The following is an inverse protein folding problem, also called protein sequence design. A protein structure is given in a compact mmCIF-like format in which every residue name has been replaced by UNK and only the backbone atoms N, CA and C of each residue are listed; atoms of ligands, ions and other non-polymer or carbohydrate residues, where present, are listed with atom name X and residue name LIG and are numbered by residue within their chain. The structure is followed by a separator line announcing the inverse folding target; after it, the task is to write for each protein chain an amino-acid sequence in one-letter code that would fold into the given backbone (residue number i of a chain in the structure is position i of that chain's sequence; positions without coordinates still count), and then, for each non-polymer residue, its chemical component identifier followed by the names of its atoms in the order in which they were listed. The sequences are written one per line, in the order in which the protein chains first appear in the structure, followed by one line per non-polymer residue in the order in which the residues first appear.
data_IF_280625939892
#
_entry.id   IF_280625939892
#
_cell.length_a   1.000
_cell.length_b   1.000
_cell.length_c   1.000
_cell.angle_alpha   90.00
_cell.angle_beta   90.00
_cell.angle_gamma   90.00
#
_symmetry.space_group_name_H-M   'P 1'
#
loop_
_entity.id
_entity.type
_entity.pdbx_description
1 polymer ?
#
# COMPACT_ATOMS: atom_id res chain seq x y z
N UNK A 1 36.61 2.63 49.58
CA UNK A 1 37.32 2.49 47.94
C UNK A 1 35.18 2.42 47.07
N UNK A 2 34.86 2.17 47.36
CA UNK A 2 33.60 1.75 46.58
C UNK A 2 32.37 2.59 46.16
N UNK A 3 32.48 3.59 46.84
CA UNK A 3 31.22 5.09 46.40
C UNK A 3 32.04 6.01 45.65
N UNK A 4 33.45 5.86 44.82
CA UNK A 4 33.68 7.08 43.71
C UNK A 4 33.42 6.16 42.56
N UNK A 5 33.44 5.13 42.19
CA UNK A 5 33.39 4.08 41.04
C UNK A 5 31.70 4.33 40.59
N UNK A 6 30.71 4.74 41.42
CA UNK A 6 29.13 4.63 40.99
C UNK A 6 29.08 5.85 40.42
N UNK A 7 29.66 6.96 40.50
CA UNK A 7 29.45 8.14 39.83
C UNK A 7 28.95 7.90 38.43
N UNK A 8 29.67 7.51 37.95
CA UNK A 8 30.22 7.37 36.30
C UNK A 8 29.51 6.53 35.65
N UNK A 9 29.35 5.70 36.69
CA UNK A 9 27.78 4.10 36.02
C UNK A 9 26.42 4.83 36.19
N UNK A 10 26.31 5.69 37.20
CA UNK A 10 24.94 6.10 36.99
C UNK A 10 24.23 7.53 36.06
N UNK A 11 25.97 8.31 35.81
CA UNK A 11 25.60 8.98 34.68
C UNK A 11 25.59 8.41 33.57
N UNK A 12 26.06 7.65 33.23
CA UNK A 12 26.32 6.87 31.91
C UNK A 12 24.36 6.10 31.75
N UNK A 13 24.17 5.54 32.80
CA UNK A 13 22.64 4.78 32.43
C UNK A 13 21.76 5.92 32.24
N UNK A 14 22.14 7.02 33.11
CA UNK A 14 21.15 8.16 33.18
C UNK A 14 20.93 8.32 31.60
N UNK A 15 22.05 9.16 31.04
CA UNK A 15 22.00 9.59 29.91
C UNK A 15 21.88 8.42 28.52
N UNK A 16 21.62 7.07 29.05
CA UNK A 16 21.47 6.14 27.66
C UNK A 16 19.89 6.29 28.51
N UNK A 17 19.37 6.35 29.38
CA UNK A 17 17.54 6.73 29.57
C UNK A 17 17.45 7.58 29.18
N UNK A 18 17.84 9.20 28.69
CA UNK A 18 17.77 9.91 28.36
C UNK A 18 17.44 9.80 27.03
N UNK A 19 18.77 9.07 26.02
CA UNK A 19 18.99 9.05 24.75
C UNK A 19 17.70 7.72 24.51
N UNK A 20 17.43 6.77 25.02
CA UNK A 20 16.03 6.20 24.62
C UNK A 20 14.67 6.79 24.99
N UNK A 21 15.06 7.22 26.00
CA UNK A 21 13.04 8.48 25.89
C UNK A 21 12.93 8.93 24.91
N UNK A 22 14.08 9.64 24.27
CA UNK A 22 14.26 11.03 22.95
C UNK A 22 13.80 10.11 21.41
N UNK A 23 14.42 8.29 21.41
CA UNK A 23 14.07 7.38 20.49
C UNK A 23 12.75 6.96 20.63
N UNK A 24 12.52 6.92 21.38
CA UNK A 24 10.78 6.90 21.72
C UNK A 24 9.92 7.51 21.23
N UNK A 25 10.21 8.88 21.67
CA UNK A 25 9.82 10.29 21.36
C UNK A 25 9.76 10.17 19.80
N UNK A 26 11.04 9.70 19.04
CA UNK A 26 10.99 10.08 17.71
C UNK A 26 10.09 8.27 17.15
N UNK A 27 10.04 7.38 17.40
CA UNK A 27 8.88 6.78 17.03
C UNK A 27 7.46 7.07 17.36
N UNK A 28 6.89 8.14 17.89
CA UNK A 28 5.90 8.95 17.54
C UNK A 28 4.99 8.39 19.50
N UNK A 29 6.01 7.77 20.14
CA UNK A 29 5.32 7.83 21.39
C UNK A 29 5.77 9.21 22.40
N UNK A 30 4.94 9.87 22.47
CA UNK A 30 5.00 11.39 22.57
C UNK A 30 3.94 11.40 24.28
N UNK A 31 4.55 11.58 25.79
CA UNK A 31 4.05 11.64 27.07
C UNK A 31 4.29 12.69 26.99
N UNK A 32 3.00 13.68 26.39
CA UNK A 32 3.31 15.52 27.07
C UNK A 32 2.76 15.55 28.86
N UNK A 33 1.94 14.63 29.36
CA UNK A 33 1.19 14.69 30.52
C UNK A 33 2.29 15.10 31.13
N UNK A 34 3.43 13.47 31.54
CA UNK A 34 4.40 13.47 31.97
C UNK A 34 5.50 14.01 32.27
N UNK A 35 5.58 15.04 30.85
CA UNK A 35 6.66 16.15 30.40
C UNK A 35 6.54 17.36 31.11
N UNK A 36 5.18 18.25 30.90
CA UNK A 36 4.80 19.17 30.82
C UNK A 36 3.91 19.35 31.70
N UNK A 37 3.20 18.21 32.15
CA UNK A 37 1.90 19.20 33.03
C UNK A 37 2.22 18.41 34.73
N UNK A 38 3.17 17.51 34.32
CA UNK A 38 3.16 16.88 35.87
C UNK A 38 4.86 17.89 36.33
N UNK A 39 5.69 18.00 35.32
CA UNK A 39 6.43 18.60 35.73
C UNK A 39 6.19 20.23 36.58
N UNK A 40 5.05 20.47 35.91
CA UNK A 40 4.47 21.80 36.17
C UNK A 40 3.56 22.01 37.45
N UNK A 41 3.03 21.05 38.11
CA UNK A 41 3.06 20.75 39.69
C UNK A 41 3.74 20.52 40.46
N UNK A 42 4.76 19.49 39.86
CA UNK A 42 5.80 19.16 40.98
C UNK A 42 6.70 20.52 40.83
N UNK A 43 6.67 20.55 42.41
CA UNK A 43 7.65 21.57 43.02
C UNK A 43 8.73 20.73 44.43
N UNK A 44 10.18 21.18 43.76
CA UNK A 44 10.71 20.08 44.50
C UNK A 44 10.72 20.66 46.09
N UNK A 45 11.01 19.58 46.85
CA UNK A 45 10.08 19.60 48.77
C UNK A 45 11.36 20.47 49.08
N UNK A 46 12.87 20.18 48.57
CA UNK A 46 13.95 20.91 49.06
C UNK A 46 14.32 22.47 48.54
N UNK A 47 13.78 22.37 47.53
CA UNK A 47 14.15 24.13 46.73
C UNK A 47 13.36 25.15 46.61
N UNK A 48 11.59 24.75 46.49
CA UNK A 48 10.55 25.32 45.84
C UNK A 48 11.12 25.82 44.61
N UNK A 49 11.75 25.41 43.78
CA UNK A 49 12.06 25.79 42.54
C UNK A 49 11.21 25.02 41.90
N UNK A 50 10.13 25.38 40.30
CA UNK A 50 9.32 24.75 39.86
C UNK A 50 10.42 23.90 38.91
N UNK A 51 10.13 22.66 38.57
CA UNK A 51 10.80 21.68 37.66
C UNK A 51 10.98 22.00 36.53
N UNK A 52 10.26 22.79 35.77
CA UNK A 52 10.17 23.59 34.68
C UNK A 52 10.11 24.80 35.15
N UNK A 53 11.45 25.85 35.24
CA UNK A 53 11.51 26.96 35.28
C UNK A 53 10.73 28.04 34.65
N UNK A 54 10.36 26.93 33.13
CA UNK A 54 9.47 28.76 32.25
C UNK A 54 8.78 27.14 31.25
N UNK A 55 7.59 26.96 31.49
CA UNK A 55 6.68 26.15 30.77
C UNK A 55 6.08 26.33 29.35
N UNK A 56 5.62 27.51 28.96
CA UNK A 56 5.79 28.11 27.63
C UNK A 56 7.31 27.53 26.87
N UNK A 57 8.25 28.15 26.86
CA UNK A 57 9.03 27.97 26.01
C UNK A 57 9.97 26.73 26.04
N UNK A 58 9.54 25.71 27.00
CA UNK A 58 9.29 24.49 26.99
C UNK A 58 8.62 23.47 25.77
N UNK A 59 7.31 23.63 26.02
CA UNK A 59 6.46 23.50 25.40
C UNK A 59 6.63 23.87 23.35
N UNK A 60 6.80 25.14 23.42
CA UNK A 60 7.48 25.71 22.04
C UNK A 60 8.68 24.19 21.87
N UNK A 61 9.66 24.20 22.15
CA UNK A 61 10.76 23.50 21.65
C UNK A 61 10.17 21.69 21.83
N UNK A 62 9.15 21.02 22.80
CA UNK A 62 8.55 20.38 21.91
C UNK A 62 7.70 19.75 21.17
N UNK A 63 7.33 21.51 20.61
CA UNK A 63 6.09 21.07 19.39
C UNK A 63 7.35 21.62 18.31
N UNK A 64 8.31 21.83 18.58
CA UNK A 64 9.39 22.48 16.84
C UNK A 64 10.14 21.16 16.69
N UNK A 65 10.29 20.04 18.15
CA UNK A 65 11.03 18.95 18.24
C UNK A 65 10.24 18.23 17.18
N UNK A 66 8.82 18.02 18.08
CA UNK A 66 8.05 17.14 16.79
C UNK A 66 7.35 17.37 15.31
N UNK A 67 7.67 18.83 14.76
CA UNK A 67 7.52 19.16 13.63
C UNK A 67 8.72 18.54 13.47
N UNK A 68 9.80 18.79 13.54
CA UNK A 68 11.08 18.35 12.89
C UNK A 68 11.01 16.79 13.08
N UNK A 69 10.41 15.68 13.70
CA UNK A 69 10.64 14.72 13.77
C UNK A 69 9.43 14.02 12.68
N UNK A 70 8.65 14.60 13.70
CA UNK A 70 7.60 14.25 12.44
C UNK A 70 7.47 14.34 10.90
N UNK A 71 7.69 15.50 10.80
CA UNK A 71 7.58 15.69 9.33
C UNK A 71 8.67 15.75 8.57
N UNK A 72 10.01 16.02 8.88
CA UNK A 72 11.18 15.83 8.22
C UNK A 72 11.90 14.69 8.32
N UNK A 73 11.99 14.05 9.50
CA UNK A 73 12.42 12.77 9.41
C UNK A 73 11.84 11.13 8.81
N UNK A 74 10.44 11.56 9.01
CA UNK A 74 10.15 10.12 8.62
C UNK A 74 9.43 10.34 7.16
N UNK A 75 9.10 11.61 6.38
CA UNK A 75 9.04 11.95 4.99
C UNK A 75 10.71 11.94 4.33
N UNK A 76 11.68 12.28 5.01
CA UNK A 76 12.72 12.15 4.21
C UNK A 76 13.41 10.55 4.16
N UNK A 77 13.13 9.68 5.30
CA UNK A 77 13.95 8.08 5.56
C UNK A 77 12.64 7.29 4.54
N UNK A 78 11.65 8.27 4.31
CA UNK A 78 10.45 7.83 3.62
C UNK A 78 11.07 7.47 1.64
N UNK A 79 11.00 9.33 1.74
CA UNK A 79 11.47 9.40 0.58
C UNK A 79 12.78 8.99 -0.31
N UNK A 80 13.61 8.54 0.67
CA UNK A 80 14.98 8.28 0.68
C UNK A 80 14.77 6.94 -0.17
N UNK A 81 13.79 6.10 0.99
CA UNK A 81 13.85 4.49 0.66
C UNK A 81 13.21 4.22 -0.52
N UNK A 82 12.23 5.18 -1.22
CA UNK A 82 11.30 5.27 -1.96
C UNK A 82 12.18 5.66 -2.98
N UNK A 83 13.00 6.44 -3.07
CA UNK A 83 14.18 6.38 -4.33
C UNK A 83 14.85 5.35 -4.61
N UNK A 84 15.81 4.89 -3.47
CA UNK A 84 16.68 3.55 -2.95
C UNK A 84 15.35 2.60 -4.24
N UNK A 85 14.36 2.29 -3.71
CA UNK A 85 13.65 0.98 -4.36
C UNK A 85 13.46 1.33 -5.92
N UNK A 86 12.79 2.63 -6.04
CA UNK A 86 12.79 3.11 -7.47
C UNK A 86 13.80 2.85 -8.16
N UNK A 87 15.27 3.41 -8.11
CA UNK A 87 16.35 2.60 -8.72
C UNK A 87 16.65 1.30 -8.79
N UNK A 88 16.42 0.27 -7.75
CA UNK A 88 16.58 -0.85 -7.72
C UNK A 88 15.43 -1.46 -8.83
N UNK A 89 14.39 -1.05 -8.61
CA UNK A 89 12.91 -1.93 -9.11
C UNK A 89 13.74 -1.22 -10.95
N UNK A 90 14.04 -0.15 -11.45
CA UNK A 90 14.10 0.03 -12.61
C UNK A 90 15.11 -1.16 -13.36
N UNK A 91 16.15 -1.67 -12.30
CA UNK A 91 17.33 -2.09 -12.77
C UNK A 91 16.99 -3.74 -12.57
N UNK A 92 15.99 -4.27 -11.86
CA UNK A 92 15.76 -5.71 -11.26
C UNK A 92 15.61 -6.75 -12.15
N UNK A 93 15.32 -6.66 -13.57
CA UNK A 93 15.63 -7.04 -14.58
C UNK A 93 16.51 -7.58 -14.96
N UNK A 94 17.46 -6.59 -15.10
CA UNK A 94 19.12 -6.56 -16.12
C UNK A 94 20.04 -7.36 -14.36
N UNK A 95 19.85 -6.84 -13.49
CA UNK A 95 20.44 -7.90 -12.42
C UNK A 95 20.45 -9.07 -12.08
N UNK A 96 18.88 -9.36 -12.26
CA UNK A 96 17.97 -10.64 -11.98
C UNK A 96 18.51 -11.78 -13.01
N UNK A 97 18.95 -11.27 -14.65
CA UNK A 97 19.69 -12.07 -15.31
C UNK A 97 21.53 -12.14 -15.24
N UNK A 98 21.85 -10.71 -14.65
CA UNK A 98 23.37 -10.85 -14.47
C UNK A 98 24.06 -11.95 -13.59
N UNK A 99 23.03 -11.83 -12.48
CA UNK A 99 23.10 -12.54 -11.09
C UNK A 99 22.58 -14.36 -11.46
N UNK A 100 21.74 -14.95 -12.67
CA UNK A 100 21.86 -15.93 -13.30
C UNK A 100 23.14 -16.26 -13.89
N UNK A 101 23.52 -15.36 -14.91
CA UNK A 101 24.37 -15.71 -15.65
C UNK A 101 26.16 -16.00 -14.45
N UNK A 102 26.03 -15.26 -13.62
CA UNK A 102 27.20 -15.39 -12.29
C UNK A 102 27.29 -16.69 -11.95
N UNK A 103 26.14 -16.58 -11.68
CA UNK A 103 25.60 -18.38 -10.94
C UNK A 103 25.71 -19.49 -11.58
N UNK A 104 25.70 -19.52 -13.07
CA UNK A 104 25.59 -20.57 -14.37
C UNK A 104 27.42 -20.39 -14.29
N UNK A 105 27.96 -19.45 -14.60
CA UNK A 105 29.51 -19.48 -14.57
C UNK A 105 30.33 -19.92 -13.65
N UNK A 106 29.88 -19.43 -11.98
CA UNK A 106 30.30 -20.29 -11.68
C UNK A 106 30.17 -21.47 -11.08
N UNK A 107 28.96 -22.25 -11.34
CA UNK A 107 28.70 -23.08 -11.99
C UNK A 107 29.33 -24.32 -12.48
N UNK A 108 29.61 -23.75 -13.94
CA UNK A 108 30.79 -24.22 -15.12
C UNK A 108 31.70 -24.31 -14.55
N UNK A 109 32.79 -23.54 -13.74
CA UNK A 109 33.80 -23.06 -13.58
C UNK A 109 34.27 -24.54 -12.55
N UNK A 110 33.06 -24.82 -11.86
CA UNK A 110 33.17 -25.73 -10.75
C UNK A 110 33.22 -26.83 -11.13
N UNK A 111 32.74 -27.34 -12.68
CA UNK A 111 32.29 -29.07 -13.10
C UNK A 111 33.87 -29.42 -13.78
N UNK A 112 34.20 -30.69 -13.43
CA UNK A 112 35.49 -30.83 -14.46
C UNK A 112 34.95 -31.41 -15.77
N UNK A 113 36.38 -30.90 -16.62
CA UNK A 113 36.06 -30.93 -18.00
C UNK A 113 35.27 -31.90 -18.94
N UNK A 114 35.42 -33.45 -18.62
CA UNK A 114 34.80 -34.26 -18.80
C UNK A 114 32.89 -34.10 -18.92
N UNK A 115 32.26 -33.80 -18.30
CA UNK A 115 31.03 -33.16 -18.10
C UNK A 115 30.81 -31.98 -18.97
N UNK A 116 31.55 -31.04 -18.81
CA UNK A 116 31.56 -30.10 -19.76
C UNK A 116 31.20 -30.83 -21.09
N UNK A 117 32.16 -31.37 -21.73
CA UNK A 117 32.16 -31.75 -22.96
C UNK A 117 31.16 -32.41 -23.71
N UNK A 118 30.40 -32.88 -22.16
CA UNK A 118 29.37 -34.01 -22.37
C UNK A 118 27.85 -33.28 -22.55
N UNK A 119 28.09 -32.32 -22.14
CA UNK A 119 26.65 -31.70 -21.95
C UNK A 119 26.60 -30.51 -22.90
N UNK A 120 27.84 -30.07 -22.95
CA UNK A 120 27.61 -28.83 -24.61
C UNK A 120 27.44 -29.31 -25.35
N UNK A 121 26.30 -29.20 -25.72
CA UNK A 121 25.55 -29.27 -27.30
C UNK A 121 25.17 -28.05 -27.82
N UNK A 122 25.79 -27.41 -28.76
CA UNK A 122 26.12 -26.23 -29.61
C UNK A 122 24.43 -25.85 -30.19
N UNK A 123 23.72 -26.38 -30.25
CA UNK A 123 22.54 -26.63 -31.21
C UNK A 123 20.86 -26.70 -30.11
N UNK A 124 20.49 -26.40 -30.21
CA UNK A 124 18.99 -26.78 -28.93
C UNK A 124 17.70 -26.56 -30.29
N UNK A 125 17.38 -27.45 -31.11
CA UNK A 125 15.85 -27.62 -32.05
C UNK A 125 14.72 -27.61 -31.16
N UNK A 126 14.03 -26.54 -30.91
CA UNK A 126 12.72 -26.65 -30.05
C UNK A 126 12.12 -26.72 -31.22
N UNK A 127 11.10 -27.94 -30.75
CA UNK A 127 9.65 -28.50 -31.49
C UNK A 127 8.64 -28.21 -30.83
N UNK A 128 7.64 -27.05 -31.25
CA UNK A 128 6.74 -26.19 -30.34
C UNK A 128 6.01 -27.32 -30.29
N UNK A 129 5.38 -28.43 -30.92
CA UNK A 129 4.43 -28.99 -30.89
C UNK A 129 4.89 -30.68 -30.80
N UNK A 130 6.27 -30.92 -30.44
CA UNK A 130 7.14 -32.40 -29.81
C UNK A 130 6.00 -33.26 -28.71
N UNK A 131 5.55 -34.36 -28.95
CA UNK A 131 5.03 -34.87 -27.70
C UNK A 131 6.69 -34.89 -26.85
N UNK A 132 6.03 -34.80 -25.51
CA UNK A 132 7.16 -34.95 -24.26
C UNK A 132 6.91 -35.88 -23.73
N UNK A 133 7.76 -36.94 -23.72
CA UNK A 133 7.66 -38.09 -23.11
C UNK A 133 8.13 -37.66 -21.45
N UNK A 134 8.74 -36.53 -20.88
CA UNK A 134 9.52 -36.55 -19.86
C UNK A 134 7.75 -35.48 -19.37
N UNK A 135 7.02 -35.26 -19.81
CA UNK A 135 5.98 -34.52 -19.37
C UNK A 135 5.82 -34.71 -17.38
N UNK A 136 6.08 -36.03 -17.29
CA UNK A 136 5.59 -36.50 -15.59
C UNK A 136 6.89 -36.29 -14.84
N UNK A 137 8.25 -35.84 -15.89
CA UNK A 137 9.46 -35.49 -14.89
C UNK A 137 9.38 -33.95 -14.41
N UNK A 138 9.01 -33.55 -15.28
CA UNK A 138 8.06 -32.21 -15.59
C UNK A 138 7.38 -31.35 -14.21
N UNK A 139 6.84 -32.22 -14.48
CA UNK A 139 5.42 -32.04 -13.52
C UNK A 139 5.87 -32.27 -11.75
N UNK A 140 6.92 -33.31 -11.30
CA UNK A 140 7.73 -33.61 -10.50
C UNK A 140 8.54 -32.46 -10.33
N UNK A 141 9.23 -32.23 -10.99
CA UNK A 141 9.93 -31.02 -10.98
C UNK A 141 9.43 -29.55 -10.47
N UNK A 142 8.56 -29.28 -11.01
CA UNK A 142 7.86 -28.16 -10.45
C UNK A 142 7.17 -28.71 -9.16
N UNK A 143 6.66 -29.55 -8.61
CA UNK A 143 6.65 -29.44 -7.40
C UNK A 143 7.31 -29.38 -7.02
N UNK A 144 8.51 -29.66 -6.69
CA UNK A 144 9.88 -29.32 -5.98
C UNK A 144 10.42 -28.46 -6.05
N UNK A 145 10.71 -27.37 -7.02
CA UNK A 145 10.95 -26.31 -7.48
C UNK A 145 10.13 -25.35 -8.39
N UNK A 146 9.21 -24.53 -6.98
CA UNK A 146 8.41 -23.70 -8.36
C UNK A 146 8.41 -22.35 -8.75
N UNK A 147 9.90 -22.75 -9.29
CA UNK A 147 10.61 -21.18 -9.60
C UNK A 147 11.02 -20.83 -10.97
N UNK A 148 9.64 -21.07 -11.87
CA UNK A 148 9.39 -21.08 -13.22
C UNK A 148 8.56 -19.56 -13.58
N UNK A 149 8.55 -19.08 -12.49
CA UNK A 149 7.83 -17.57 -12.77
C UNK A 149 8.59 -16.58 -12.30
N UNK A 150 10.04 -17.19 -12.51
CA UNK A 150 10.95 -16.03 -12.21
C UNK A 150 11.72 -15.84 -13.66
N UNK A 151 11.69 -16.04 -14.64
CA UNK A 151 11.95 -15.84 -15.88
C UNK A 151 11.09 -15.05 -16.76
N UNK A 152 9.78 -15.04 -16.70
CA UNK A 152 8.63 -14.20 -17.43
C UNK A 152 8.45 -12.66 -17.13
N UNK A 153 9.95 -11.75 -16.72
CA UNK A 153 9.31 -10.26 -16.79
C UNK A 153 10.69 -9.94 -18.04
N UNK A 154 10.47 -10.18 -19.59
CA UNK A 154 10.95 -9.49 -19.97
C UNK A 154 11.33 -10.11 -21.77
N UNK A 155 9.93 -10.22 -22.29
CA UNK A 155 9.59 -10.43 -23.46
C UNK A 155 8.27 -10.12 -23.95
N UNK A 156 7.83 -9.17 -24.55
CA UNK A 156 6.88 -9.22 -25.41
C UNK A 156 6.89 -10.04 -27.25
N UNK A 157 6.97 -11.19 -26.53
CA UNK A 157 6.49 -12.11 -27.60
C UNK A 157 4.97 -13.24 -27.23
N UNK A 158 4.06 -13.18 -27.92
CA UNK A 158 3.02 -13.80 -28.21
C UNK A 158 2.80 -15.24 -27.70
N UNK A 159 3.34 -15.87 -26.92
CA UNK A 159 2.72 -17.21 -26.22
C UNK A 159 1.93 -17.33 -25.15
N UNK A 160 0.59 -17.38 -25.82
CA UNK A 160 -0.07 -18.17 -25.10
C UNK A 160 -0.43 -18.84 -24.68
N UNK A 161 0.06 -19.53 -23.60
CA UNK A 161 -0.63 -20.97 -22.55
C UNK A 161 -1.27 -19.93 -21.43
N UNK A 162 -1.02 -19.28 -21.41
CA UNK A 162 -2.20 -18.57 -20.16
C UNK A 162 -3.21 -19.50 -19.56
N UNK A 163 -2.84 -20.14 -18.34
CA UNK A 163 -3.41 -20.39 -17.95
C UNK A 163 -5.60 -20.39 -17.70
N UNK A 164 -5.64 -21.35 -18.74
CA UNK A 164 -7.48 -21.71 -18.93
C UNK A 164 -8.18 -21.73 -17.76
N UNK A 165 -7.72 -22.02 -16.62
CA UNK A 165 -8.13 -22.00 -15.38
C UNK A 165 -8.58 -20.15 -15.21
N UNK A 166 -7.58 -19.44 -14.76
CA UNK A 166 -7.81 -18.31 -14.62
C UNK A 166 -8.87 -17.57 -15.60
N UNK A 167 -8.75 -18.00 -16.90
CA UNK A 167 -9.63 -17.48 -17.92
C UNK A 167 -10.90 -17.69 -17.97
N UNK A 168 -11.14 -18.65 -17.61
CA UNK A 168 -12.18 -19.15 -17.23
C UNK A 168 -13.05 -18.84 -15.92
N UNK A 169 -12.45 -18.92 -15.08
CA UNK A 169 -13.06 -18.13 -13.00
C UNK A 169 -12.88 -16.41 -13.85
N UNK A 170 -12.30 -15.61 -14.49
CA UNK A 170 -12.46 -14.47 -14.80
C UNK A 170 -13.47 -13.96 -15.42
N UNK A 171 -13.87 -15.06 -16.96
CA UNK A 171 -15.02 -14.89 -17.61
C UNK A 171 -16.25 -15.64 -16.99
N UNK A 172 -16.09 -16.17 -16.20
CA UNK A 172 -17.69 -16.94 -15.31
C UNK A 172 -17.61 -15.43 -14.28
N UNK A 173 -16.88 -14.89 -13.74
CA UNK A 173 -17.31 -13.76 -13.05
C UNK A 173 -17.90 -12.32 -13.92
N UNK A 174 -17.03 -12.63 -14.84
CA UNK A 174 -17.42 -11.20 -15.60
C UNK A 174 -18.88 -11.29 -16.33
N UNK A 175 -18.98 -12.64 -16.52
CA UNK A 175 -20.82 -12.97 -16.79
C UNK A 175 -21.38 -12.78 -15.36
N UNK A 176 -21.29 -13.06 -14.34
CA UNK A 176 -22.19 -12.96 -12.66
C UNK A 176 -22.26 -11.11 -13.28
N UNK A 177 -21.23 -10.29 -13.21
CA UNK A 177 -21.34 -9.03 -12.62
C UNK A 177 -22.47 -8.19 -14.09
N UNK A 178 -21.87 -9.40 -15.64
CA UNK A 178 -23.19 -8.44 -16.44
C UNK A 178 -24.36 -8.91 -16.10
N UNK A 179 -24.80 -9.88 -15.45
CA UNK A 179 -26.63 -10.50 -15.16
C UNK A 179 -26.91 -9.33 -13.82
N UNK A 180 -25.79 -8.79 -13.11
CA UNK A 180 -26.43 -8.06 -12.01
C UNK A 180 -26.45 -6.69 -12.27
N UNK A 181 -25.45 -6.29 -13.23
CA UNK A 181 -25.92 -4.79 -13.71
C UNK A 181 -27.17 -4.83 -14.63
N UNK A 182 -27.59 -5.64 -15.45
CA UNK A 182 -29.09 -5.68 -15.80
C UNK A 182 -29.96 -5.58 -15.24
N UNK A 183 -29.93 -6.38 -13.99
CA UNK A 183 -31.14 -6.26 -12.78
C UNK A 183 -30.68 -5.25 -12.29
N UNK A 184 -29.69 -4.22 -12.18
CA UNK A 184 -29.39 -3.29 -11.40
C UNK A 184 -30.37 -1.95 -12.78
N UNK A 185 -29.91 -2.21 -13.76
CA UNK A 185 -30.54 -1.16 -14.83
C UNK A 185 -32.18 -1.36 -14.77
N UNK A 186 -32.87 -2.60 -14.33
CA UNK A 186 -33.96 -2.89 -14.64
C UNK A 186 -34.47 -2.19 -13.54
N UNK A 187 -34.31 -2.21 -12.44
CA UNK A 187 -34.66 -1.67 -10.75
C UNK A 187 -34.49 -0.11 -10.66
N UNK A 188 -33.37 0.91 -11.44
CA UNK A 188 -33.47 2.28 -11.97
C UNK A 188 -34.79 2.64 -13.15
N UNK A 189 -34.54 1.75 -14.06
CA UNK A 189 -35.96 1.84 -14.86
C UNK A 189 -37.54 2.01 -14.11
N UNK A 190 -37.65 0.93 -13.32
CA UNK A 190 -39.27 0.91 -12.95
C UNK A 190 -39.00 2.19 -11.83
N UNK A 191 -38.10 2.28 -11.28
CA UNK A 191 -37.82 3.65 -10.42
C UNK A 191 -38.16 5.00 -11.21
N UNK A 192 -37.77 5.33 -12.41
CA UNK A 192 -37.75 6.08 -12.97
C UNK A 192 -39.33 6.27 -13.17
N UNK A 193 -40.01 5.53 -14.03
CA UNK A 193 -41.15 4.79 -14.05
C UNK A 193 -41.92 5.58 -13.01
N UNK A 194 -41.89 4.82 -11.77
CA UNK A 194 -42.36 5.29 -10.83
C UNK A 194 -42.86 7.31 -10.09
N UNK A 195 -41.29 7.92 -10.41
CA UNK A 195 -41.34 8.94 -9.93
C UNK A 195 -42.05 9.57 -10.98
N UNK A 196 -41.74 9.13 -12.65
CA UNK A 196 -42.60 10.11 -13.71
C UNK A 196 -44.08 10.15 -13.03
N UNK A 197 -44.59 8.50 -12.97
CA UNK A 197 -46.32 8.64 -12.32
C UNK A 197 -46.57 9.51 -11.45
N UNK A 198 -45.52 9.83 -9.93
CA UNK A 198 -45.37 10.31 -9.16
C UNK A 198 -45.65 11.99 -9.49
N UNK A 199 -44.42 12.02 -10.23
CA UNK A 199 -45.00 13.48 -10.60
C UNK A 199 -46.12 14.20 -11.40
N UNK A 200 -46.94 13.06 -11.99
CA UNK A 200 -48.15 13.17 -13.04
C UNK A 200 -49.19 13.17 -11.97
N UNK A 201 -49.32 12.50 -10.85
CA UNK A 201 -49.87 12.64 -10.12
C UNK A 201 -49.88 13.58 -8.81
N UNK A 202 -49.02 14.34 -8.82
CA UNK A 202 -48.64 15.47 -8.33
C UNK A 202 -49.21 16.82 -9.12
N UNK A 203 -48.72 17.07 -10.26
CA UNK A 203 -49.48 17.86 -11.10
C UNK A 203 -50.51 17.92 -11.86
N UNK A 204 -51.67 16.40 -11.66
CA UNK A 204 -52.97 16.50 -11.67
C UNK A 204 -53.28 16.83 -10.52
N UNK A 205 -53.24 16.44 -8.98
CA UNK A 205 -53.58 16.47 -7.92
C UNK A 205 -53.33 18.16 -7.86
N UNK A 206 -51.98 18.98 -8.51
CA UNK A 206 -51.88 20.38 -8.48
C UNK A 206 -53.07 21.31 -9.19
N UNK A 207 -53.92 20.26 -9.92
CA UNK A 207 -54.98 20.89 -10.82
C UNK A 207 -56.39 20.56 -9.85
N UNK A 208 -56.90 21.05 -9.08
CA UNK A 208 -57.61 21.75 -8.55
C UNK A 208 -57.58 23.29 -7.79
N UNK A 209 -57.69 24.43 -8.51
CA UNK A 209 -58.07 25.91 -7.93
C UNK A 209 -57.48 27.08 -9.08
N UNK A 210 -57.67 26.58 -10.13
CA UNK A 210 -57.81 27.89 -11.30
C UNK A 210 -59.28 28.32 -11.82
N UNK A 211 -60.10 27.62 -11.64
CA UNK A 211 -61.48 27.72 -12.44
C UNK A 211 -62.37 28.60 -11.89
N UNK A 212 -62.15 29.45 -11.48
CA UNK A 212 -62.99 29.99 -9.97
C UNK A 212 -62.31 31.60 -9.69
N UNK A 213 -62.00 32.44 -11.04
CA UNK A 213 -61.76 33.77 -11.35
C UNK A 213 -61.96 34.00 -12.51
N UNK A 214 -62.96 34.19 -13.60
CA UNK A 214 -63.29 35.25 -14.31
C UNK A 214 -64.54 34.82 -14.52
N UNK A 215 -65.45 35.35 -14.29
CA UNK A 215 -67.08 35.60 -14.43
C UNK A 215 -67.55 36.90 -13.84
N UNK A 216 -66.81 38.20 -14.45
CA UNK A 216 -66.78 39.04 -13.39
C UNK A 216 -66.52 40.27 -14.13
N UNK A 217 -67.48 41.05 -14.83
CA UNK A 217 -67.27 42.47 -16.00
C UNK A 217 -66.59 42.19 -17.30
N UNK A 218 -67.06 42.63 -18.44
CA UNK A 218 -67.18 43.97 -18.83
C UNK A 218 -68.54 43.34 -20.28
N UNK A 219 -69.33 44.28 -20.74
CA UNK A 219 -69.60 44.17 -21.46
C UNK A 219 -70.33 45.78 -21.66
N UNK A 220 -69.85 46.78 -22.32
CA UNK A 220 -70.14 48.01 -22.67
C UNK A 220 -69.80 48.26 -23.76
N UNK A 221 -70.35 48.90 -24.80
CA UNK A 221 -70.13 49.56 -25.89
C UNK A 221 -71.02 48.11 -26.96
N UNK A 222 -72.40 48.51 -27.52
CA UNK A 222 -72.89 49.36 -28.52
C UNK A 222 -74.08 49.55 -28.43
#
# INVERSE_FOLDING_TARGET
MSFLNLLPRIRSTLCFWSLAKTFMMMMGEIDYGTIIVEAKDQSSQETRAPLAPIPGFSATIVCLFCMMVSVLLMNLLVGLAVGDIDSIQRNANMRRLAMQVEFATDIDQRYPRWLRRYFQRSVLVLKPNGKKPLAFLYRMNKMLFPTSDILKEGGNSDDVEEDERGKNNVSAEVAKQREQIKFLQKTVEDQSRLLQEISRQLKQAARPVDTAVNSGQVEIIL
#
